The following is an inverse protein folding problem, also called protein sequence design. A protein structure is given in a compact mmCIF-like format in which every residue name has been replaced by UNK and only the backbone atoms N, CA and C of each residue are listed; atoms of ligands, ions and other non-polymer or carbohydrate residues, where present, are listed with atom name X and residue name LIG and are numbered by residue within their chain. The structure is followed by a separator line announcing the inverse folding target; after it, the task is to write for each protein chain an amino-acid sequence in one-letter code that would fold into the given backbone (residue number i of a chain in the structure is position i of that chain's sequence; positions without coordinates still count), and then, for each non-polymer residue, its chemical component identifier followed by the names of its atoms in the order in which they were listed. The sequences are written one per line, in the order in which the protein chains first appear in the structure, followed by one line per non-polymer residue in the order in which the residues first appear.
data_IF_079317733559
#
_entry.id   IF_079317733559
#
_cell.length_a   1.000
_cell.length_b   1.000
_cell.length_c   1.000
_cell.angle_alpha   90.00
_cell.angle_beta   90.00
_cell.angle_gamma   90.00
#
_symmetry.space_group_name_H-M   'P 1'
#
loop_
_entity.id
_entity.type
_entity.pdbx_description
1 polymer ?
#
# COMPACT_ATOMS: atom_id res chain seq x y z
N UNK A 1 15.34 6.89 -0.58
CA UNK A 1 14.19 5.97 -0.81
C UNK A 1 13.66 4.84 0.00
N UNK A 2 12.87 5.21 1.44
CA UNK A 2 12.32 4.72 2.25
C UNK A 2 10.88 4.06 1.72
N UNK A 3 11.18 3.00 0.77
CA UNK A 3 10.01 2.38 0.29
C UNK A 3 10.14 0.76 0.13
N UNK A 4 9.44 0.31 0.52
CA UNK A 4 9.06 -1.44 0.55
C UNK A 4 8.01 -1.97 0.02
N UNK A 5 8.29 -3.02 -0.28
CA UNK A 5 7.16 -3.49 -1.45
C UNK A 5 6.67 -4.09 -0.40
N UNK A 6 5.32 -4.61 -0.43
CA UNK A 6 4.62 -5.36 0.04
C UNK A 6 4.15 -6.49 -0.39
N UNK A 7 4.25 -8.05 -0.41
CA UNK A 7 3.93 -8.91 -0.98
C UNK A 7 1.92 -9.00 -0.55
N UNK A 8 1.16 -8.89 -1.88
CA UNK A 8 0.20 -8.92 -1.88
C UNK A 8 -0.89 -10.45 -2.24
N UNK A 9 0.26 -11.75 -2.52
CA UNK A 9 -0.02 -12.98 -2.71
C UNK A 9 -1.14 -13.53 -2.23
N UNK A 10 -2.39 -14.25 -2.58
CA UNK A 10 -3.66 -14.31 -1.83
C UNK A 10 -4.10 -13.40 -1.40
N UNK A 11 -4.20 -12.33 -1.47
CA UNK A 11 -5.04 -10.91 -1.32
C UNK A 11 -5.77 -10.76 -2.44
N UNK A 12 -7.51 -10.50 -2.49
CA UNK A 12 -8.01 -10.10 -2.89
C UNK A 12 -7.75 -8.33 -3.98
N UNK A 13 -6.64 -8.31 -3.78
CA UNK A 13 -6.88 -6.20 -4.03
C UNK A 13 -5.69 -6.39 -5.22
N UNK A 14 -6.16 -5.35 -6.08
CA UNK A 14 -5.69 -4.80 -7.42
C UNK A 14 -4.44 -3.36 -6.87
N UNK A 15 -3.37 -3.60 -7.67
CA UNK A 15 -2.15 -2.99 -7.17
C UNK A 15 -2.35 -1.00 -7.73
N UNK A 16 -2.18 -0.20 -6.73
CA UNK A 16 -2.45 0.90 -8.07
C UNK A 16 -0.89 1.38 -8.29
N UNK A 17 0.19 1.00 -7.47
CA UNK A 17 1.53 0.76 -8.01
C UNK A 17 2.09 -0.50 -7.87
N UNK A 18 2.20 -0.91 -9.02
CA UNK A 18 2.73 -2.50 -8.67
C UNK A 18 4.24 -2.50 -8.79
N UNK A 19 5.25 -3.32 -7.88
CA UNK A 19 6.20 -3.28 -8.05
C UNK A 19 6.57 -4.95 -8.97
N UNK A 20 7.31 -4.67 -9.70
CA UNK A 20 7.91 -5.90 -10.36
C UNK A 20 8.86 -6.57 -9.81
N UNK A 21 8.75 -7.71 -9.21
CA UNK A 21 9.88 -9.03 -8.49
C UNK A 21 10.66 -9.31 -9.28
N UNK A 22 11.74 -9.93 -8.65
CA UNK A 22 12.67 -10.58 -9.75
C UNK A 22 12.15 -11.97 -10.80
N UNK A 23 12.29 -11.73 -11.47
CA UNK A 23 12.00 -13.56 -13.02
C UNK A 23 11.97 -14.72 -11.87
N UNK A 24 12.79 -14.80 -11.08
CA UNK A 24 13.26 -16.33 -10.27
C UNK A 24 11.97 -16.15 -9.72
N UNK A 25 11.45 -15.52 -8.61
CA UNK A 25 10.62 -15.53 -7.58
C UNK A 25 9.00 -14.94 -7.60
N UNK A 26 8.93 -14.13 -8.95
CA UNK A 26 7.60 -13.56 -9.42
C UNK A 26 6.44 -13.42 -8.11
N UNK A 27 6.84 -12.76 -7.30
CA UNK A 27 5.40 -12.53 -6.23
C UNK A 27 4.65 -11.34 -6.48
N UNK A 28 3.70 -11.29 -6.11
CA UNK A 28 2.86 -10.38 -6.21
C UNK A 28 2.97 -9.30 -5.42
N UNK A 29 4.29 -8.15 -5.82
CA UNK A 29 4.07 -6.96 -5.05
C UNK A 29 3.70 -5.57 -5.29
N UNK A 30 3.09 -4.89 -4.14
CA UNK A 30 2.79 -3.49 -4.43
C UNK A 30 3.46 -2.85 -3.43
N UNK A 31 3.40 -1.44 -3.47
CA UNK A 31 3.64 -0.14 -2.97
C UNK A 31 2.55 0.14 -2.52
N UNK A 32 1.05 0.31 -3.50
CA UNK A 32 -0.02 1.34 -2.88
C UNK A 32 -1.05 0.05 -3.59
N UNK A 33 -1.85 0.31 -3.00
CA UNK A 33 -3.41 -0.56 -3.17
C UNK A 33 -4.79 0.41 -2.59
N UNK A 34 -5.78 -0.01 -2.95
CA UNK A 34 -7.03 0.31 -2.30
C UNK A 34 -7.85 -0.98 -1.84
N UNK A 35 -8.40 -0.72 -0.62
CA UNK A 35 -9.38 -2.22 -0.18
C UNK A 35 -10.69 -1.45 0.59
N UNK A 36 -12.24 -1.91 0.85
CA UNK A 36 -12.84 -1.94 1.51
C UNK A 36 -12.44 -2.81 2.93
N UNK A 37 -12.56 -2.53 4.12
CA UNK A 37 -13.09 -3.19 5.28
C UNK A 37 -13.31 -3.09 6.69
N UNK A 38 -14.47 -3.87 6.32
CA UNK A 38 -15.49 -3.72 7.22
C UNK A 38 -16.48 -2.46 6.44
N UNK A 39 -16.40 -1.51 7.45
CA UNK A 39 -18.09 -0.32 6.90
C UNK A 39 -16.54 0.90 5.97
N UNK A 40 -15.73 0.29 6.22
CA UNK A 40 -14.76 1.68 5.97
C UNK A 40 -14.12 1.38 4.82
N UNK A 41 -13.69 2.26 3.74
CA UNK A 41 -12.59 2.71 2.84
C UNK A 41 -11.05 2.50 3.41
N UNK A 42 -10.09 1.92 2.68
CA UNK A 42 -8.86 1.75 3.24
C UNK A 42 -7.89 2.14 1.70
N UNK A 43 -7.01 3.16 1.81
CA UNK A 43 -5.80 3.12 0.97
C UNK A 43 -4.76 2.74 2.02
N UNK A 44 -3.79 1.80 1.59
CA UNK A 44 -2.93 1.29 2.04
C UNK A 44 -1.00 2.07 1.08
N UNK A 45 -0.08 2.27 1.79
CA UNK A 45 1.26 2.99 1.16
C UNK A 45 2.07 2.13 1.78
N UNK A 46 2.73 1.23 1.33
CA UNK A 46 4.39 0.94 2.00
C UNK A 46 5.32 1.80 1.71
N UNK A 47 5.11 2.84 1.27
CA UNK A 47 5.88 4.22 1.39
C UNK A 47 5.55 5.74 2.21
N UNK A 48 6.95 5.19 2.74
CA UNK A 48 6.77 6.18 4.15
C UNK A 48 6.10 8.23 3.66
N UNK A 49 5.13 8.20 3.87
CA UNK A 49 4.69 9.72 3.33
C UNK A 49 4.19 10.50 4.68
N UNK A 50 4.98 9.96 5.97
CA UNK A 50 4.63 10.64 7.38
C UNK A 50 5.92 11.76 7.51
N UNK A 51 6.86 10.94 7.41
CA UNK A 51 8.13 11.52 8.15
C UNK A 51 8.90 12.37 7.13
N UNK A 52 9.54 13.47 7.66
CA UNK A 52 10.73 14.33 7.08
C UNK A 52 10.06 14.97 5.82
N UNK A 53 8.98 15.25 5.51
CA UNK A 53 8.05 15.60 4.19
C UNK A 53 8.69 17.16 3.66
N UNK A 54 9.16 18.03 4.26
CA UNK A 54 9.74 19.01 4.09
C UNK A 54 11.27 18.87 3.80
N UNK A 55 12.01 17.85 3.83
CA UNK A 55 13.25 17.66 3.00
C UNK A 55 13.22 16.20 1.72
N UNK A 56 11.91 16.03 1.85
CA UNK A 56 11.30 14.59 0.79
C UNK A 56 10.32 15.61 -0.21
N UNK A 57 10.40 16.37 -1.21
CA UNK A 57 9.32 16.55 -2.04
C UNK A 57 8.63 15.86 -3.25
N UNK A 58 9.43 14.69 -3.09
CA UNK A 58 8.54 13.43 -3.90
C UNK A 58 7.59 12.99 -2.89
N UNK A 59 7.98 12.35 -1.98
CA UNK A 59 6.69 11.89 -0.82
C UNK A 59 5.97 13.08 -0.35
N UNK A 60 6.48 14.23 -0.26
CA UNK A 60 5.09 15.46 0.14
C UNK A 60 4.35 15.42 -0.97
N UNK A 61 4.82 15.07 -2.61
CA UNK A 61 4.19 15.30 -3.48
C UNK A 61 3.27 14.38 -3.84
N UNK A 62 3.85 12.72 -3.90
CA UNK A 62 2.80 11.70 -3.83
C UNK A 62 1.75 11.48 -2.76
N UNK A 63 2.08 11.54 -1.21
CA UNK A 63 0.92 12.17 -0.29
C UNK A 63 -0.12 13.36 -0.82
N UNK A 64 0.47 14.20 -1.25
CA UNK A 64 -0.75 15.10 -1.97
C UNK A 64 -1.66 14.83 -2.96
N UNK A 65 -0.96 14.09 -4.52
CA UNK A 65 -1.71 13.39 -4.75
C UNK A 65 -2.62 11.97 -4.41
N UNK A 66 -1.81 11.60 -3.50
CA UNK A 66 -2.82 10.23 -2.81
C UNK A 66 -4.01 11.09 -1.73
N UNK A 67 -4.10 11.80 -1.12
CA UNK A 67 -4.97 12.77 -0.62
C UNK A 67 -6.03 13.20 -1.62
N UNK A 68 -5.33 13.73 -2.33
CA UNK A 68 -6.56 14.36 -3.49
C UNK A 68 -7.31 12.83 -4.43
N UNK A 69 -6.40 12.20 -4.66
CA UNK A 69 -7.25 10.83 -5.02
C UNK A 69 -8.41 10.04 -3.97
N UNK A 70 -8.08 10.33 -2.92
CA UNK A 70 -9.19 10.32 -1.61
C UNK A 70 -10.06 10.76 -1.23
N UNK A 71 -10.54 11.80 -1.59
CA UNK A 71 -11.44 12.90 -1.90
C UNK A 71 -11.93 12.86 -2.94
N UNK A 72 -11.60 12.10 -4.39
CA UNK A 72 -12.22 12.46 -5.73
C UNK A 72 -13.37 10.96 -5.73
N UNK A 73 -14.71 10.95 -6.57
CA UNK A 73 -15.20 10.56 -6.67
C UNK A 73 -14.78 8.91 -7.52
N UNK A 74 -13.15 9.29 -7.95
CA UNK A 74 -12.85 8.02 -8.27
C UNK A 74 -12.50 7.05 -7.34
N UNK A 75 -12.12 7.08 -6.08
CA UNK A 75 -12.15 6.26 -4.77
C UNK A 75 -12.95 5.42 -4.66
N UNK A 76 -13.22 4.39 -5.38
CA UNK A 76 -14.31 3.44 -5.03
C UNK A 76 -13.71 1.94 -4.82
N UNK A 77 -12.98 1.77 -3.96
CA UNK A 77 -12.70 0.48 -3.77
C UNK A 77 -12.99 -0.67 -4.39
N UNK A 78 -13.15 -1.85 -4.66
CA UNK A 78 -14.00 -2.84 -5.78
C UNK A 78 -13.47 -4.14 -4.35
N UNK A 79 -12.50 -4.08 -4.33
CA UNK A 79 -12.00 -5.08 -2.96
C UNK A 79 -12.21 -4.92 -1.77
N UNK A 80 -12.51 -6.03 -0.70
CA UNK A 80 -12.97 -5.91 0.35
C UNK A 80 -11.71 -7.11 0.98
N UNK A 81 -11.31 -6.78 1.58
CA UNK A 81 -10.21 -7.19 2.68
C UNK A 81 -10.85 -7.35 4.62
N UNK A 82 -10.57 -8.61 5.21
CA UNK A 82 -11.03 -8.76 6.19
C UNK A 82 -10.12 -7.85 7.35
N UNK A 83 -10.33 -7.28 8.19
CA UNK A 83 -9.68 -6.89 9.12
C UNK A 83 -8.66 -7.84 9.47
N UNK A 84 -8.70 -9.26 9.59
CA UNK A 84 -7.54 -10.37 9.73
C UNK A 84 -6.29 -10.53 8.94
N UNK A 85 -6.89 -9.97 7.57
CA UNK A 85 -6.13 -10.25 6.32
C UNK A 85 -5.02 -9.29 6.76
N UNK A 86 -5.90 -7.71 6.93
CA UNK A 86 -5.17 -6.49 7.27
C UNK A 86 -3.86 -6.55 8.02
N UNK A 87 -4.69 -7.44 9.27
CA UNK A 87 -3.33 -7.47 10.25
C UNK A 87 -2.47 -8.00 9.75
N UNK A 88 -2.98 -9.22 9.43
CA UNK A 88 -1.58 -9.72 9.06
C UNK A 88 -0.62 -9.42 7.35
N UNK A 89 -0.75 -8.51 7.33
CA UNK A 89 -0.38 -7.98 6.30
C UNK A 89 0.67 -6.77 7.04
N UNK A 90 0.27 -6.19 7.97
CA UNK A 90 0.87 -5.22 8.41
C UNK A 90 2.08 -6.17 9.39
N UNK A 91 1.37 -7.25 10.27
CA UNK A 91 2.59 -7.99 11.13
C UNK A 91 3.59 -8.16 9.81
N UNK A 92 3.47 -9.43 8.93
CA UNK A 92 4.41 -9.93 7.56
C UNK A 92 5.25 -8.42 7.39
N UNK A 93 4.73 -7.32 7.10
CA UNK A 93 5.52 -6.01 6.91
C UNK A 93 6.65 -5.52 8.02
N UNK A 94 6.37 -6.46 9.51
CA UNK A 94 7.16 -5.87 10.67
C UNK A 94 8.11 -7.14 11.06
N UNK A 95 7.95 -8.40 10.50
CA UNK A 95 9.09 -8.91 10.58
C UNK A 95 10.54 -9.19 9.80
N UNK A 96 9.76 -8.70 8.57
CA UNK A 96 10.75 -8.51 7.45
C UNK A 96 11.52 -6.82 7.81
N UNK A 97 11.37 -6.69 9.10
CA UNK A 97 11.86 -5.10 9.52
C UNK A 97 13.40 -5.78 10.41
N UNK A 98 12.77 -7.13 11.02
CA UNK A 98 13.59 -7.58 12.18
C UNK A 98 14.97 -8.14 11.66
N UNK A 99 14.94 -8.52 10.57
CA UNK A 99 15.92 -9.23 9.74
C UNK A 99 16.96 -8.13 9.36
#
# INVERSE_FOLDING_TARGET
MRSRSVAIDGLPVAPIVRVIDNFNRNRSLANVFEARVGRGRLLFSAIDLTRDLAHRPVARQLRTSLARYLRSESFQPQTELSPEQLRALVASSSDEYRR
#
